data_IF_113896446189
#
_entry.id   IF_113896446189
#
_cell.length_a   1.000
_cell.length_b   1.000
_cell.length_c   1.000
_cell.angle_alpha   90.00
_cell.angle_beta   90.00
_cell.angle_gamma   90.00
#
_symmetry.space_group_name_H-M   'P 1'
#
loop_
_entity.id
_entity.type
_entity.pdbx_description
1 polymer ?
#
# COMPACT_ATOMS: atom_id res chain seq x y z
N UNK A 1 15.47 3.45 28.39
CA UNK A 1 15.58 5.29 27.99
C UNK A 1 16.52 5.00 26.22
N UNK A 2 16.26 4.67 25.11
CA UNK A 2 17.12 4.78 23.89
C UNK A 2 16.28 5.87 23.21
N UNK A 3 16.39 7.09 23.39
CA UNK A 3 16.21 8.15 22.22
C UNK A 3 16.80 7.56 20.92
N UNK A 4 15.88 8.15 19.91
CA UNK A 4 16.83 8.24 18.50
C UNK A 4 15.98 8.96 17.71
N UNK A 5 15.57 10.60 18.03
CA UNK A 5 15.66 11.32 16.75
C UNK A 5 16.62 11.54 15.62
N UNK A 6 16.20 11.92 14.46
CA UNK A 6 16.67 11.84 13.55
C UNK A 6 16.59 10.39 12.35
N UNK A 7 15.81 10.80 11.55
CA UNK A 7 16.13 10.63 9.97
C UNK A 7 16.66 8.85 9.61
N UNK A 8 15.76 8.21 9.26
CA UNK A 8 15.67 6.53 9.39
C UNK A 8 15.75 7.49 7.49
N UNK A 9 17.21 7.73 6.59
CA UNK A 9 17.53 8.57 5.65
C UNK A 9 17.80 6.81 4.53
N UNK A 10 18.57 6.02 5.02
CA UNK A 10 19.54 4.82 4.64
C UNK A 10 17.87 4.03 4.20
N UNK A 11 17.81 2.97 3.12
CA UNK A 11 17.06 1.47 2.62
C UNK A 11 18.10 0.70 3.11
N UNK A 12 19.52 0.90 3.59
CA UNK A 12 19.97 -0.03 4.18
C UNK A 12 20.07 -0.07 5.31
N UNK A 13 19.45 1.09 6.05
CA UNK A 13 19.16 0.64 7.73
C UNK A 13 17.78 0.13 7.83
N UNK A 14 16.69 0.60 6.97
CA UNK A 14 15.89 -0.55 7.80
C UNK A 14 15.31 -1.85 7.11
N UNK A 15 16.62 -2.38 5.92
CA UNK A 15 16.81 -3.70 5.95
C UNK A 15 17.79 -4.13 7.08
N UNK A 16 18.74 -3.46 7.49
CA UNK A 16 19.77 -3.89 8.87
C UNK A 16 18.90 -4.23 10.24
N UNK A 17 17.99 -3.03 10.19
CA UNK A 17 16.82 -3.09 11.01
C UNK A 17 15.90 -4.41 11.18
N UNK A 18 15.40 -4.62 10.33
CA UNK A 18 14.87 -5.98 9.80
C UNK A 18 15.18 -6.64 9.97
N UNK A 19 16.36 -7.56 9.52
CA UNK A 19 17.07 -8.37 9.77
C UNK A 19 17.90 -8.67 11.03
N UNK A 20 17.98 -8.09 11.88
CA UNK A 20 18.58 -7.73 13.53
C UNK A 20 17.34 -7.92 14.04
N UNK A 21 16.17 -7.74 13.66
CA UNK A 21 14.56 -8.19 14.76
C UNK A 21 15.15 -9.52 14.03
N UNK A 22 14.94 -10.18 12.93
CA UNK A 22 14.76 -11.11 12.44
C UNK A 22 15.47 -12.37 12.99
N UNK A 23 16.76 -12.14 13.79
CA UNK A 23 17.71 -13.51 14.52
C UNK A 23 16.78 -13.93 15.85
N UNK A 24 15.83 -13.49 15.91
CA UNK A 24 14.96 -14.08 16.94
C UNK A 24 13.11 -14.04 16.96
N UNK A 25 12.62 -13.16 15.99
CA UNK A 25 11.33 -12.90 15.92
C UNK A 25 10.50 -13.88 14.69
N UNK A 26 8.90 -13.78 15.25
CA UNK A 26 8.79 -14.30 14.93
C UNK A 26 8.37 -13.23 13.23
N UNK A 27 8.31 -14.41 12.39
CA UNK A 27 8.25 -13.53 10.96
C UNK A 27 7.95 -12.82 11.19
N UNK A 28 7.71 -11.92 9.82
CA UNK A 28 7.34 -10.34 9.21
C UNK A 28 5.92 -10.61 9.03
N UNK A 29 5.70 -12.01 8.53
CA UNK A 29 4.25 -12.11 7.50
C UNK A 29 3.18 -13.30 8.89
N UNK A 30 4.13 -13.85 9.84
CA UNK A 30 3.19 -14.33 10.78
C UNK A 30 2.91 -13.05 11.62
N UNK A 31 3.75 -12.20 11.81
CA UNK A 31 3.48 -10.90 12.60
C UNK A 31 2.02 -10.52 12.06
N UNK A 32 2.30 -9.72 10.65
CA UNK A 32 1.09 -8.90 10.18
C UNK A 32 -0.06 -9.73 9.99
N UNK A 33 -0.10 -10.96 9.87
CA UNK A 33 -1.43 -11.77 9.75
C UNK A 33 -1.81 -12.01 10.94
N UNK A 34 -0.96 -11.87 12.28
CA UNK A 34 -1.76 -11.83 13.90
C UNK A 34 -2.81 -10.83 14.23
N UNK A 35 -1.48 -9.84 14.11
CA UNK A 35 -2.49 -7.83 13.81
C UNK A 35 -3.50 -8.14 12.74
N UNK A 36 -3.26 -8.28 11.98
CA UNK A 36 -4.42 -7.65 11.10
C UNK A 36 -5.65 -8.82 11.07
N UNK A 37 -5.55 -9.68 11.72
CA UNK A 37 -6.72 -10.90 11.92
C UNK A 37 -7.31 -10.11 13.79
N UNK A 38 -6.29 -9.75 14.52
CA UNK A 38 -6.91 -9.15 15.80
C UNK A 38 -7.90 -7.63 15.27
N UNK A 39 -7.03 -7.19 14.72
CA UNK A 39 -7.83 -5.81 14.15
C UNK A 39 -8.97 -6.16 13.12
N UNK A 40 -9.10 -7.01 12.11
CA UNK A 40 -10.30 -7.93 11.87
C UNK A 40 -11.09 -8.11 12.46
N UNK A 41 -10.81 -8.47 13.56
CA UNK A 41 -12.18 -9.05 15.05
C UNK A 41 -12.78 -7.78 15.12
N UNK A 42 -11.94 -7.26 15.48
CA UNK A 42 -12.48 -5.74 16.24
C UNK A 42 -13.43 -4.72 15.52
N UNK A 43 -12.71 -4.62 14.48
CA UNK A 43 -13.26 -3.26 13.31
C UNK A 43 -14.31 -3.83 12.24
N UNK A 44 -14.01 -5.26 11.99
CA UNK A 44 -14.48 -5.88 11.10
C UNK A 44 -13.80 -5.72 9.43
N UNK A 45 -14.00 -6.79 8.68
CA UNK A 45 -13.66 -7.02 7.40
C UNK A 45 -13.09 -5.60 6.36
N UNK A 46 -12.09 -5.12 5.83
CA UNK A 46 -12.32 -4.22 4.90
C UNK A 46 -11.85 -2.44 5.55
N UNK A 47 -11.84 -2.46 6.57
CA UNK A 47 -11.10 -1.36 7.57
C UNK A 47 -10.30 -1.24 8.42
N UNK A 48 -8.74 -2.09 8.10
CA UNK A 48 -8.37 -2.57 8.93
C UNK A 48 -6.39 -1.83 8.63
N UNK A 49 -6.28 -0.58 9.03
CA UNK A 49 -5.12 -0.49 8.69
C UNK A 49 -4.39 -0.55 9.43
N UNK A 50 -2.68 -1.22 9.10
CA UNK A 50 -1.85 -1.17 9.80
C UNK A 50 -1.08 -0.61 9.88
N UNK A 51 -0.85 0.46 9.16
CA UNK A 51 -0.17 1.77 9.03
C UNK A 51 0.20 2.52 9.95
N UNK A 52 1.21 2.65 10.36
CA UNK A 52 1.53 2.96 11.95
C UNK A 52 1.17 4.80 11.87
N UNK A 53 0.61 4.54 13.27
CA UNK A 53 -0.36 6.32 13.14
C UNK A 53 0.61 7.60 13.09
N UNK A 54 1.94 7.56 13.16
CA UNK A 54 2.80 8.58 12.84
C UNK A 54 2.68 9.12 11.06
N UNK A 55 2.11 8.67 10.15
CA UNK A 55 1.77 8.85 8.99
C UNK A 55 0.97 9.90 9.16
N UNK A 56 -0.49 9.40 10.26
CA UNK A 56 -1.66 10.67 10.48
C UNK A 56 -1.10 12.04 10.03
N UNK A 57 0.12 12.50 10.18
CA UNK A 57 0.61 13.82 10.49
C UNK A 57 1.00 14.22 8.89
N UNK A 58 1.59 12.93 8.05
CA UNK A 58 1.88 13.48 6.76
C UNK A 58 1.10 13.92 5.79
N UNK A 59 1.78 15.10 5.30
CA UNK A 59 0.73 16.03 3.98
C UNK A 59 0.37 14.77 2.71
N UNK A 60 1.25 13.96 2.50
CA UNK A 60 1.44 12.93 1.84
C UNK A 60 0.75 11.78 1.90
N UNK A 61 0.25 11.69 3.45
CA UNK A 61 -0.52 10.49 3.76
C UNK A 61 -1.86 10.80 3.53
N UNK A 62 -2.78 9.96 2.97
CA UNK A 62 -4.43 10.02 3.24
C UNK A 62 -4.73 8.90 4.12
N UNK A 63 -5.61 9.20 5.29
CA UNK A 63 -6.04 8.10 5.74
C UNK A 63 -6.74 7.06 5.48
N UNK A 64 -7.42 7.06 4.16
CA UNK A 64 -8.77 6.20 3.48
C UNK A 64 -7.83 5.59 2.72
N UNK A 65 -6.42 5.52 2.73
CA UNK A 65 -5.67 4.69 1.76
C UNK A 65 -4.98 3.58 2.78
N UNK A 66 -4.41 3.77 4.01
CA UNK A 66 -4.53 3.08 4.91
C UNK A 66 -4.91 1.67 5.28
N UNK A 67 -6.44 1.04 4.82
CA UNK A 67 -6.78 0.42 4.75
C UNK A 67 -6.74 -0.45 3.35
N UNK A 68 -6.63 -0.15 2.03
CA UNK A 68 -6.21 -0.19 0.86
C UNK A 68 -4.95 -0.72 0.88
N UNK A 69 -4.22 0.02 1.80
CA UNK A 69 -2.15 -0.53 1.33
C UNK A 69 -2.00 -1.48 1.75
N UNK A 70 -2.89 -1.69 3.39
CA UNK A 70 -2.97 -2.88 4.48
C UNK A 70 -2.82 -4.25 3.41
N UNK A 71 -4.41 -3.82 2.51
CA UNK A 71 -5.05 -5.15 2.08
C UNK A 71 -3.84 -5.59 1.07
N UNK A 72 -3.27 -4.54 0.40
CA UNK A 72 -2.38 -4.97 -0.83
C UNK A 72 -1.28 -5.70 -0.16
N UNK A 73 -0.59 -5.16 0.84
CA UNK A 73 0.53 -6.03 1.48
C UNK A 73 0.00 -7.35 1.67
N UNK A 74 -1.28 -7.95 2.87
CA UNK A 74 -1.63 -9.19 2.94
C UNK A 74 -1.96 -10.32 1.81
N UNK A 75 -2.23 -9.31 0.88
CA UNK A 75 -2.58 -10.35 -0.42
C UNK A 75 -1.17 -10.79 -1.32
N UNK A 76 0.08 -9.94 -0.61
CA UNK A 76 0.91 -9.95 -1.30
C UNK A 76 2.14 -11.44 -0.05
N UNK A 77 1.94 -11.27 0.78
CA UNK A 77 2.12 -11.96 2.18
C UNK A 77 0.98 -13.26 1.94
N UNK A 78 0.27 -13.87 1.44
CA UNK A 78 -0.05 -14.93 0.82
C UNK A 78 0.93 -16.13 0.66
N UNK A 79 0.50 -17.16 1.94
CA UNK A 79 1.25 -18.40 1.59
C UNK A 79 2.16 -18.95 0.55
N UNK A 80 0.89 -19.21 -0.48
CA UNK A 80 0.86 -19.79 -1.66
C UNK A 80 1.37 -18.58 -2.93
N UNK A 81 2.65 -18.86 -3.56
CA UNK A 81 2.83 -17.70 -3.81
C UNK A 81 2.38 -17.55 -5.66
N UNK A 82 1.16 -18.68 -6.20
CA UNK A 82 0.01 -18.83 -6.90
C UNK A 82 -1.36 -17.96 -6.68
N UNK A 83 -1.08 -17.78 -5.66
CA UNK A 83 -2.45 -16.97 -4.74
C UNK A 83 -1.98 -15.58 -4.54
N UNK A 84 -0.93 -14.94 -4.66
CA UNK A 84 -0.16 -13.86 -4.56
C UNK A 84 -0.74 -13.01 -5.81
N UNK A 85 -0.96 -11.63 -6.07
CA UNK A 85 -1.34 -10.85 -7.18
C UNK A 85 0.33 -10.78 -8.12
N UNK A 86 -0.04 -10.83 -8.92
CA UNK A 86 1.22 -10.20 -10.33
C UNK A 86 1.30 -9.17 -10.02
N UNK A 87 2.10 -8.69 -10.22
CA UNK A 87 3.10 -7.01 -9.96
C UNK A 87 2.51 -6.35 -10.75
N UNK A 88 2.12 -6.47 -11.97
CA UNK A 88 1.06 -5.70 -12.53
C UNK A 88 -0.14 -5.53 -11.79
N UNK A 89 -1.13 -6.43 -11.29
CA UNK A 89 -1.97 -6.46 -9.85
C UNK A 89 -1.91 -5.31 -9.07
N UNK A 90 -0.36 -5.42 -8.53
CA UNK A 90 0.14 -4.55 -7.36
C UNK A 90 -0.08 -2.56 -8.09
N UNK A 91 0.45 -2.79 -8.88
CA UNK A 91 0.68 -1.39 -9.84
C UNK A 91 -1.04 -0.98 -9.69
N UNK A 92 -1.26 -1.61 -10.62
CA UNK A 92 -2.77 -1.26 -10.32
C UNK A 92 -3.54 -0.66 -9.05
N UNK A 93 -3.52 -1.81 -8.15
CA UNK A 93 -4.29 -0.99 -6.93
C UNK A 93 -3.24 -0.36 -6.50
N UNK A 94 -2.15 0.04 -6.46
CA UNK A 94 -1.25 1.23 -5.59
C UNK A 94 -2.04 2.49 -6.98
N UNK A 95 -1.69 2.12 -8.25
CA UNK A 95 -2.58 3.40 -8.69
C UNK A 95 -4.09 4.08 -8.64
N UNK A 96 -4.63 3.26 -7.78
CA UNK A 96 -5.98 3.28 -6.89
C UNK A 96 -5.85 3.69 -5.66
N UNK A 97 -4.63 4.58 -5.19
CA UNK A 97 -4.79 5.41 -3.64
C UNK A 97 -4.56 6.61 -4.75
N UNK A 98 -5.53 7.30 -3.23
CA UNK A 98 -6.07 8.42 -3.41
C UNK A 98 -4.78 9.54 -3.47
N UNK A 99 -4.20 9.19 -2.57
CA UNK A 99 -2.35 9.56 -2.24
C UNK A 99 -1.43 10.18 -4.45
N UNK A 100 -1.56 8.92 -4.36
CA UNK A 100 -1.13 8.55 -5.92
C UNK A 100 -1.69 9.51 -7.09
N UNK A 101 -3.06 9.41 -7.40
CA UNK A 101 -4.08 10.20 -8.04
C UNK A 101 -3.53 11.71 -7.74
N UNK A 102 -3.91 12.26 -6.64
CA UNK A 102 -3.45 13.42 -6.47
C UNK A 102 -2.28 13.95 -6.75
N UNK A 103 -1.26 12.95 -6.59
CA UNK A 103 0.18 13.82 -7.32
C UNK A 103 0.36 13.52 -8.44
N UNK A 104 -0.19 12.23 -9.31
CA UNK A 104 -0.29 12.60 -11.22
C UNK A 104 -0.93 13.57 -11.49
N UNK A 105 -1.81 14.10 -10.84
CA UNK A 105 -2.99 15.52 -11.28
C UNK A 105 -2.28 15.92 -11.07
N UNK A 106 -1.29 16.51 -10.05
CA UNK A 106 -0.58 17.55 -9.60
C UNK A 106 0.64 18.01 -10.58
N UNK A 107 1.40 16.57 -11.48
CA UNK A 107 2.26 16.41 -12.33
C UNK A 107 1.51 16.60 -14.04
N UNK A 108 0.43 16.57 -14.11
CA UNK A 108 -0.30 17.06 -15.25
C UNK A 108 -0.28 15.18 -16.17
N UNK A 109 -0.23 14.09 -15.34
CA UNK A 109 0.34 12.91 -16.28
C UNK A 109 -1.52 12.44 -15.45
N UNK A 110 -1.85 12.49 -16.63
CA UNK A 110 -2.96 12.05 -17.00
C UNK A 110 -2.93 11.00 -16.97
N UNK A 111 -3.76 9.62 -16.56
CA UNK A 111 -3.66 8.67 -17.19
C UNK A 111 -4.76 8.22 -18.28
N UNK A 112 -4.57 7.77 -19.20
CA UNK A 112 -5.26 8.09 -20.57
C UNK A 112 -5.90 6.57 -20.33
N UNK A 113 -6.93 6.53 -19.26
CA UNK A 113 -8.50 5.50 -19.40
C UNK A 113 -8.53 5.80 -20.57
N UNK A 114 -8.56 4.90 -21.38
CA UNK A 114 -9.35 4.96 -22.96
C UNK A 114 -10.56 5.65 -23.11
N UNK A 115 -9.89 7.25 -23.78
CA UNK A 115 -11.65 7.06 -24.48
C UNK A 115 -11.70 6.10 -25.77
N UNK A 116 -12.90 5.05 -25.42
CA UNK A 116 -13.30 4.27 -26.45
C UNK A 116 -14.23 5.51 -27.13
N UNK A 117 -13.89 5.73 -28.56
CA UNK A 117 -14.23 7.17 -29.57
C UNK A 117 -16.16 5.80 -29.36
N UNK A 118 -17.05 7.30 -29.01
CA UNK A 118 -18.03 7.23 -29.11
C UNK A 118 -18.11 7.00 -30.72
N UNK A 119 -18.88 6.00 -30.85
CA UNK A 119 -18.82 5.21 -32.58
C UNK A 119 -20.52 6.30 -32.95
N UNK A 120 -20.36 7.11 -32.92
CA UNK A 120 -21.82 8.35 -33.32
C UNK A 120 -21.16 9.43 -34.45
N UNK A 121 -19.35 9.39 -34.77
CA UNK A 121 -19.07 10.38 -35.82
C UNK A 121 -18.40 9.43 -37.15
N UNK A 122 -19.35 8.72 -37.76
CA UNK A 122 -19.05 8.40 -39.08
C UNK A 122 -20.42 8.55 -39.61
N UNK A 123 -20.97 9.68 -40.43
CA UNK A 123 -21.98 10.09 -40.91
C UNK A 123 -21.47 11.34 -41.70
N UNK A 124 -20.18 12.16 -42.11
CA UNK A 124 -20.78 13.48 -43.11
C UNK A 124 -19.39 13.21 -43.52
N UNK A 125 -18.99 12.63 -44.45
CA UNK A 125 -18.12 12.96 -45.91
C UNK A 125 -18.69 11.72 -46.86
#
# INVERSE_FOLDING_TARGET
MLAIAGDLIDKNEVYEYADALLDGVRSLDEWAAEEYGKHVAERGNGNVSLVHPSFEHDQDFELADGPKITNVVMDCLIDDPSERPSIDRVIDLLDGLSVVQRNLDTFGIGTNRGHKPSHDEASEL
#
